data_IF_836234116098
#
_entry.id   IF_836234116098
#
_cell.length_a   1.000
_cell.length_b   1.000
_cell.length_c   1.000
_cell.angle_alpha   90.00
_cell.angle_beta   90.00
_cell.angle_gamma   90.00
#
_symmetry.space_group_name_H-M   'P 1'
#
loop_
_entity.id
_entity.type
_entity.pdbx_description
1 polymer ?
#
# COMPACT_ATOMS: atom_id res chain seq x y z
N UNK A 1 5.78 11.91 -17.20
CA UNK A 1 5.32 10.91 -15.99
C UNK A 1 3.65 11.09 -14.91
N UNK A 2 3.37 10.32 -14.85
CA UNK A 2 2.11 10.82 -13.97
C UNK A 2 2.85 10.64 -12.67
N UNK A 3 2.23 11.83 -12.42
CA UNK A 3 2.73 11.93 -10.53
C UNK A 3 1.81 12.08 -9.58
N UNK A 4 1.43 10.84 -8.62
CA UNK A 4 0.07 11.16 -7.40
C UNK A 4 1.11 11.63 -6.11
N UNK A 5 0.77 12.47 -5.65
CA UNK A 5 0.75 12.72 -4.45
C UNK A 5 0.02 11.87 -2.78
N UNK A 6 0.69 11.69 -2.13
CA UNK A 6 0.55 10.55 -1.27
C UNK A 6 -0.50 10.79 -0.51
N UNK A 7 -1.17 12.15 -0.45
CA UNK A 7 -2.76 12.61 -0.17
C UNK A 7 -3.29 12.02 -1.37
N UNK A 8 -3.51 11.97 -2.74
CA UNK A 8 -4.33 11.36 -3.94
C UNK A 8 -4.25 9.81 -3.52
N UNK A 9 -3.20 9.21 -3.75
CA UNK A 9 -2.78 7.97 -3.16
C UNK A 9 -3.78 7.13 -1.88
N UNK A 10 -3.71 8.05 -0.82
CA UNK A 10 -4.33 7.38 0.41
C UNK A 10 -5.67 7.39 -0.41
N UNK A 11 -6.51 8.83 -1.34
CA UNK A 11 -7.56 8.57 -1.47
C UNK A 11 -8.04 7.52 -2.49
N UNK A 12 -6.66 7.46 -3.19
CA UNK A 12 -7.19 6.68 -4.29
C UNK A 12 -7.83 5.07 -3.53
N UNK A 13 -6.83 4.75 -2.51
CA UNK A 13 -6.51 3.57 -2.02
C UNK A 13 -8.03 3.56 -1.30
N UNK A 14 -8.68 4.36 -0.70
CA UNK A 14 -10.06 5.00 0.25
C UNK A 14 -11.08 3.91 -1.24
N UNK A 15 -11.24 4.37 -2.32
CA UNK A 15 -12.05 4.36 -3.29
C UNK A 15 -11.76 3.23 -3.54
N UNK A 16 -10.86 2.16 -3.28
CA UNK A 16 -10.43 1.19 -3.78
C UNK A 16 -11.22 0.33 -3.25
N UNK A 17 -10.98 0.32 -1.89
CA UNK A 17 -11.49 -0.40 -0.08
C UNK A 17 -12.78 -0.07 -0.59
N UNK A 18 -13.61 0.99 -0.77
CA UNK A 18 -14.73 1.25 -0.73
C UNK A 18 -16.03 0.56 -2.15
N UNK A 19 -14.83 0.15 -2.99
CA UNK A 19 -15.18 -0.41 -4.10
C UNK A 19 -16.47 1.11 -4.98
N UNK A 20 -15.35 1.91 -4.94
CA UNK A 20 -15.98 3.29 -5.81
C UNK A 20 -15.49 3.61 -7.05
N UNK A 21 -14.43 2.91 -7.75
CA UNK A 21 -14.03 3.29 -8.95
C UNK A 21 -14.82 2.13 -9.62
N UNK A 22 -14.37 2.23 -11.43
CA UNK A 22 -15.89 1.55 -12.61
C UNK A 22 -15.56 0.05 -12.39
N UNK A 23 -14.95 -0.51 -11.72
CA UNK A 23 -14.54 -1.89 -11.62
C UNK A 23 -15.54 -3.32 -10.98
N UNK A 24 -15.32 -3.95 -12.42
CA UNK A 24 -16.57 -5.41 -12.10
C UNK A 24 -15.93 -6.00 -10.23
N UNK A 25 -16.73 -6.75 -9.58
CA UNK A 25 -16.49 -7.63 -8.93
C UNK A 25 -15.46 -8.17 -8.82
N UNK A 26 -14.91 -9.22 -9.91
CA UNK A 26 -13.89 -10.07 -9.76
C UNK A 26 -12.35 -9.29 -10.07
N UNK A 27 -12.74 -7.46 -11.03
CA UNK A 27 -11.51 -7.00 -11.23
C UNK A 27 -10.88 -6.78 -9.42
N UNK A 28 -12.28 -6.41 -9.06
CA UNK A 28 -11.68 -5.97 -7.11
C UNK A 28 -11.06 -7.37 -6.58
N UNK A 29 -11.70 -8.33 -6.84
CA UNK A 29 -10.94 -9.53 -5.90
C UNK A 29 -9.48 -9.84 -6.56
N UNK A 30 -9.61 -9.79 -7.41
CA UNK A 30 -8.28 -10.05 -8.50
C UNK A 30 -7.18 -9.08 -8.12
N UNK A 31 -7.36 -8.13 -8.07
CA UNK A 31 -6.52 -7.18 -7.38
C UNK A 31 -6.46 -6.93 -5.58
N UNK A 32 -7.20 -7.61 -5.06
CA UNK A 32 -7.04 -7.79 -3.31
C UNK A 32 -5.94 -9.29 -3.99
N UNK A 33 -5.62 -9.75 -4.04
CA UNK A 33 -5.18 -11.33 -4.09
C UNK A 33 -3.51 -10.77 -4.59
N UNK A 34 -3.39 -10.29 -5.77
CA UNK A 34 -2.51 -9.56 -5.93
C UNK A 34 -1.48 -8.99 -5.56
N UNK A 35 -2.42 -7.46 -4.56
CA UNK A 35 -1.26 -6.75 -3.99
C UNK A 35 -1.33 -7.08 -2.28
N UNK A 36 -1.81 -9.00 -1.97
CA UNK A 36 -1.49 -8.99 -0.60
C UNK A 36 0.22 -9.40 -0.91
N UNK A 37 0.56 -8.65 0.52
CA UNK A 37 2.33 -8.92 0.72
C UNK A 37 2.31 -9.64 2.01
N UNK A 38 1.43 -9.39 3.09
CA UNK A 38 1.37 -10.55 3.99
C UNK A 38 0.27 -10.53 4.65
N UNK A 39 0.25 -12.32 5.12
CA UNK A 39 -0.82 -12.36 6.40
C UNK A 39 -0.73 -12.98 7.24
N UNK A 40 -1.19 -12.72 8.20
CA UNK A 40 -0.91 -13.32 9.17
C UNK A 40 -2.15 -13.69 10.24
N UNK A 41 -2.17 -14.63 11.31
CA UNK A 41 -3.60 -14.28 12.17
C UNK A 41 -3.85 -12.96 12.99
N UNK A 42 -2.91 -11.82 12.98
CA UNK A 42 -3.59 -10.80 13.07
C UNK A 42 -4.04 -9.98 12.38
N UNK A 43 -3.09 -9.91 11.15
CA UNK A 43 -3.57 -8.43 10.07
C UNK A 43 -3.48 -9.10 8.49
N UNK A 44 -3.56 -8.25 7.48
CA UNK A 44 -3.76 -8.67 6.14
C UNK A 44 -3.02 -7.26 6.00
N UNK A 45 -1.51 -7.20 5.10
CA UNK A 45 -0.94 -6.34 4.80
C UNK A 45 -1.18 -6.42 2.74
N UNK A 46 -1.75 -5.36 2.21
CA UNK A 46 -1.91 -5.27 0.71
C UNK A 46 -1.21 -3.97 0.52
N UNK A 47 -0.35 -3.95 -0.56
CA UNK A 47 0.46 -3.06 -1.17
C UNK A 47 0.80 -3.13 -2.55
N UNK A 48 0.88 -1.49 -3.30
CA UNK A 48 1.46 -1.90 -4.53
C UNK A 48 3.11 -1.04 -4.62
N UNK A 49 4.06 -1.46 -5.03
CA UNK A 49 5.40 -0.43 -5.12
C UNK A 49 5.24 0.00 -6.55
N UNK A 50 5.86 1.35 -6.68
CA UNK A 50 5.97 2.02 -7.92
C UNK A 50 7.71 2.62 -7.32
N UNK A 51 8.09 3.23 -8.88
CA UNK A 51 9.49 3.82 -9.05
C UNK A 51 9.73 4.45 -10.35
N UNK A 52 9.98 5.82 -10.05
CA UNK A 52 10.04 6.35 -11.93
C UNK A 52 11.58 6.83 -11.72
N UNK A 53 12.46 5.71 -11.35
CA UNK A 53 13.72 6.41 -11.40
C UNK A 53 14.50 7.01 -10.42
N UNK A 54 13.73 7.48 -9.63
CA UNK A 54 14.40 8.77 -8.62
C UNK A 54 13.54 8.96 -7.09
N UNK A 55 12.32 8.53 -7.74
CA UNK A 55 11.11 8.54 -6.18
C UNK A 55 10.49 7.28 -6.62
N UNK A 56 10.52 6.63 -5.68
CA UNK A 56 9.97 5.20 -5.12
C UNK A 56 8.68 5.41 -4.11
N UNK A 57 7.76 4.53 -4.27
CA UNK A 57 6.38 4.66 -3.75
C UNK A 57 6.07 3.27 -3.17
N UNK A 58 5.34 2.81 -1.81
CA UNK A 58 4.73 2.22 -1.38
C UNK A 58 3.56 2.10 -0.84
N UNK A 59 2.38 1.52 -1.42
CA UNK A 59 0.77 2.28 -1.04
C UNK A 59 0.53 1.02 -0.90
N UNK A 60 0.01 1.19 0.23
CA UNK A 60 -1.77 -0.02 0.65
C UNK A 60 -2.30 0.18 2.04
N UNK A 61 -2.27 -0.99 2.11
CA UNK A 61 -3.39 -0.80 3.34
C UNK A 61 -3.37 -1.92 4.23
N UNK A 62 -3.77 -2.23 5.85
CA UNK A 62 -3.62 -2.95 6.79
C UNK A 62 -5.13 -3.34 7.10
N UNK A 63 -5.54 -4.50 6.95
CA UNK A 63 -7.02 -4.77 7.05
C UNK A 63 -6.11 -5.82 8.96
N UNK A 64 -7.58 -4.97 9.89
CA UNK A 64 -6.63 -6.34 11.37
C UNK A 64 -8.69 -6.78 11.38
N UNK A 65 -8.68 -6.97 12.72
CA UNK A 65 -9.88 -7.76 13.32
C UNK A 65 -10.71 -6.08 13.38
N UNK A 66 -10.16 -5.36 13.89
CA UNK A 66 -11.14 -3.80 14.47
C UNK A 66 -11.16 -3.10 13.27
N UNK A 67 -10.38 -2.65 12.54
CA UNK A 67 -9.66 -1.98 11.48
C UNK A 67 -9.27 -1.74 10.32
N UNK A 68 -9.04 -0.97 9.21
CA UNK A 68 -8.30 -0.59 8.15
C UNK A 68 -7.30 0.90 8.10
N UNK A 69 -6.33 0.49 8.20
CA UNK A 69 -5.51 2.04 8.41
C UNK A 69 -4.65 2.04 6.88
N UNK A 70 -4.78 3.10 6.19
CA UNK A 70 -4.18 3.25 4.68
C UNK A 70 -3.06 3.80 5.06
N UNK A 71 -1.88 3.30 4.12
CA UNK A 71 -0.53 4.06 4.32
C UNK A 71 -0.16 4.90 2.96
N UNK A 72 1.00 5.64 2.87
CA UNK A 72 1.33 5.97 1.27
C UNK A 72 2.97 6.31 1.94
N UNK A 73 3.75 5.28 1.99
CA UNK A 73 5.07 6.03 1.36
C UNK A 73 5.88 6.17 0.91
N UNK A 74 6.47 7.47 0.83
CA UNK A 74 7.14 8.10 -0.84
C UNK A 74 8.53 8.16 -0.14
N UNK A 75 9.80 8.09 -1.01
CA UNK A 75 11.24 7.98 -0.88
C UNK A 75 11.71 8.57 -1.75
N UNK A 76 12.88 9.31 -1.58
CA UNK A 76 14.01 9.50 -2.58
C UNK A 76 15.00 7.90 -2.49
N UNK A 77 14.56 7.26 -4.08
CA UNK A 77 15.08 6.17 -4.26
C UNK A 77 16.00 6.17 -5.66
N UNK A 78 16.92 6.28 -5.95
CA UNK A 78 17.98 6.45 -7.02
C UNK A 78 18.35 5.00 -8.08
N UNK A 79 18.20 4.16 -6.67
CA UNK A 79 19.13 2.71 -7.06
C UNK A 79 17.81 1.78 -6.72
N UNK A 80 17.02 1.26 -7.65
CA UNK A 80 16.29 0.58 -7.77
C UNK A 80 16.35 -1.09 -6.74
N UNK A 81 17.52 -0.92 -6.46
CA UNK A 81 17.64 -2.30 -5.35
C UNK A 81 17.44 -1.37 -4.16
N UNK A 82 17.33 -0.12 -3.86
CA UNK A 82 16.95 0.14 -2.44
C UNK A 82 15.48 0.18 -2.07
N UNK A 83 14.56 -0.37 -3.20
CA UNK A 83 13.07 -0.44 -3.38
C UNK A 83 12.86 -1.49 -2.20
N UNK A 84 13.60 -2.59 -2.24
CA UNK A 84 13.13 -3.64 -1.25
C UNK A 84 13.15 -3.22 0.34
N UNK A 85 13.60 -1.73 0.54
CA UNK A 85 13.53 -1.35 2.07
C UNK A 85 12.31 -0.38 2.46
N UNK A 86 11.62 -0.46 1.56
CA UNK A 86 10.33 0.78 1.64
C UNK A 86 9.28 -0.77 2.11
N UNK A 87 8.89 -1.68 1.92
CA UNK A 87 8.12 -2.47 2.67
C UNK A 87 8.55 -2.73 4.05
N UNK A 88 9.76 -2.35 4.59
CA UNK A 88 10.53 -3.10 6.29
C UNK A 88 10.30 -1.57 7.13
N UNK A 89 10.41 -0.47 6.05
CA UNK A 89 10.19 0.57 6.68
C UNK A 89 8.41 1.41 7.19
N UNK A 90 8.30 0.51 5.87
CA UNK A 90 6.69 0.72 6.57
C UNK A 90 6.11 -0.24 7.69
N UNK A 91 6.56 -1.73 7.56
CA UNK A 91 6.02 -2.38 8.55
C UNK A 91 6.61 -1.39 10.09
N UNK A 92 7.96 -1.09 10.50
CA UNK A 92 8.53 -0.74 11.42
C UNK A 92 7.73 0.32 11.50
N UNK A 93 6.83 1.50 10.95
CA UNK A 93 6.36 2.35 11.24
C UNK A 93 4.86 1.87 11.76
N UNK A 94 4.26 1.35 11.23
CA UNK A 94 3.19 0.60 11.61
C UNK A 94 3.28 -0.26 12.80
N UNK A 95 4.02 -0.86 12.99
CA UNK A 95 4.72 -1.46 14.33
C UNK A 95 4.64 -0.61 15.51
N UNK A 96 5.65 0.59 15.23
CA UNK A 96 5.65 1.56 16.20
C UNK A 96 4.46 2.43 16.68
N UNK A 97 3.39 2.26 15.70
CA UNK A 97 2.11 2.80 16.09
C UNK A 97 1.45 2.20 16.55
N UNK A 98 1.33 0.75 16.35
CA UNK A 98 0.70 -0.19 17.05
C UNK A 98 -0.22 -0.40 16.88
N UNK A 99 -0.08 -0.77 15.33
CA UNK A 99 -0.94 -1.07 13.87
C UNK A 99 -0.88 -2.44 14.28
N UNK A 100 0.10 -2.76 14.15
CA UNK A 100 0.53 -4.54 14.17
C UNK A 100 1.34 -5.22 14.79
#
# INVERSE_FOLDING_TARGET
SLRICAEGQVDFMKRLIRRRLSYSATSYEELRDVMLREETGSYQLRAKTGWTGSIGWFVGYVETSDDTWIFALNADVEDINLMVLLPDITKEILQAKGII
#
